data_IF_959094215485
#
_entry.id   IF_959094215485
#
_cell.length_a   1.000
_cell.length_b   1.000
_cell.length_c   1.000
_cell.angle_alpha   90.00
_cell.angle_beta   90.00
_cell.angle_gamma   90.00
#
_symmetry.space_group_name_H-M   'P 1'
#
loop_
_entity.id
_entity.type
_entity.pdbx_description
1 polymer ?
#
# COMPACT_ATOMS: atom_id res chain seq x y z
N UNK A 1 17.23 17.73 7.72
CA UNK A 1 15.65 18.36 7.50
C UNK A 1 15.27 17.13 7.90
N UNK A 2 14.19 17.73 9.38
CA UNK A 2 13.41 16.59 9.85
C UNK A 2 12.31 16.30 9.69
N UNK A 3 11.75 15.25 9.14
CA UNK A 3 10.87 14.76 8.39
C UNK A 3 9.81 14.69 9.32
N UNK A 4 8.70 15.83 8.90
CA UNK A 4 7.59 16.16 9.86
C UNK A 4 6.38 15.20 9.47
N UNK A 5 6.16 14.16 10.13
CA UNK A 5 5.27 13.11 10.60
C UNK A 5 3.93 13.33 10.10
N UNK A 6 3.54 12.91 9.24
CA UNK A 6 1.95 13.21 8.35
C UNK A 6 0.73 13.56 9.30
N UNK A 7 0.05 14.11 9.53
CA UNK A 7 -1.54 14.25 10.32
C UNK A 7 -2.04 12.92 9.59
N UNK A 8 -2.78 12.30 10.74
CA UNK A 8 -3.22 11.16 10.05
C UNK A 8 -4.66 10.95 11.19
N UNK A 9 -6.15 11.34 10.27
CA UNK A 9 -7.00 11.25 10.52
C UNK A 9 -8.02 10.01 10.72
N UNK A 10 -9.15 9.12 10.61
CA UNK A 10 -9.68 8.60 10.45
C UNK A 10 -9.96 7.73 8.89
N UNK A 11 -10.94 8.92 8.52
CA UNK A 11 -11.33 8.71 7.23
C UNK A 11 -12.33 8.00 7.18
N UNK A 12 -12.61 7.44 6.07
CA UNK A 12 -14.21 6.79 5.79
C UNK A 12 -13.76 5.37 4.93
N UNK A 13 -14.58 4.28 5.63
CA UNK A 13 -14.08 2.54 4.55
C UNK A 13 -14.56 2.91 3.54
N UNK A 14 -15.14 3.91 2.66
CA UNK A 14 -15.21 4.15 1.11
C UNK A 14 -15.51 5.62 0.54
N UNK A 15 -15.14 5.53 -0.51
CA UNK A 15 -14.73 4.26 -1.50
C UNK A 15 -13.35 3.69 -1.48
N UNK A 16 -13.11 1.92 -1.78
CA UNK A 16 -12.43 1.73 -2.07
C UNK A 16 -11.21 2.19 -2.47
N UNK A 17 -9.70 2.03 -1.92
CA UNK A 17 -8.93 2.99 -2.64
C UNK A 17 -8.36 4.20 -2.25
N UNK A 18 -6.94 4.98 -3.54
CA UNK A 18 -7.47 6.19 -2.79
C UNK A 18 -8.22 7.34 -3.51
N UNK A 19 -8.35 8.32 -2.47
CA UNK A 19 -9.91 9.24 -2.90
C UNK A 19 -9.53 10.51 -2.66
N UNK A 20 -9.21 11.11 -3.52
CA UNK A 20 -8.83 12.94 -3.22
C UNK A 20 -9.73 13.67 -3.32
N UNK A 21 -10.06 14.65 -2.07
CA UNK A 21 -11.50 15.00 -1.91
C UNK A 21 -11.48 16.99 -2.30
N UNK A 22 -9.64 17.19 -2.76
CA UNK A 22 -9.76 18.35 -2.67
C UNK A 22 -9.19 19.37 -1.62
N UNK A 23 -9.57 18.56 -0.26
CA UNK A 23 -8.64 18.77 0.44
C UNK A 23 -7.64 17.77 1.25
N UNK A 24 -7.95 16.48 0.98
CA UNK A 24 -6.78 15.52 1.54
C UNK A 24 -7.32 13.94 0.76
N UNK A 25 -6.42 13.24 1.44
CA UNK A 25 -6.76 11.64 0.39
C UNK A 25 -7.33 10.79 1.51
N UNK A 26 -8.41 10.07 1.33
CA UNK A 26 -9.16 9.03 2.40
C UNK A 26 -8.58 7.61 1.26
N UNK A 27 -7.92 6.90 2.33
CA UNK A 27 -7.08 5.74 1.92
C UNK A 27 -8.45 4.22 2.72
N UNK A 28 -8.76 3.54 1.74
CA UNK A 28 -9.49 2.54 2.26
C UNK A 28 -8.78 1.50 1.45
N UNK A 29 -8.89 0.18 2.08
CA UNK A 29 -8.68 -0.70 1.73
C UNK A 29 -8.69 -2.72 2.37
N UNK A 30 -9.57 -2.93 2.11
CA UNK A 30 -10.13 -4.48 2.30
C UNK A 30 -8.93 -5.37 2.31
N UNK A 31 -9.25 -6.14 3.77
CA UNK A 31 -8.63 -7.15 4.21
C UNK A 31 -9.33 -7.72 5.39
N UNK A 32 -10.17 -8.55 5.37
CA UNK A 32 -10.71 -9.75 6.71
C UNK A 32 -9.44 -10.38 7.13
N UNK A 33 -8.34 -11.05 7.07
CA UNK A 33 -7.22 -11.70 7.60
C UNK A 33 -6.15 -11.18 7.97
N UNK A 34 -6.42 -9.60 7.39
CA UNK A 34 -5.05 -8.48 8.55
C UNK A 34 -5.25 -8.52 9.56
N UNK A 35 -3.79 -8.51 10.55
CA UNK A 35 -3.30 -8.20 11.83
C UNK A 35 -3.01 -6.78 11.34
N UNK A 36 -2.65 -6.37 10.77
CA UNK A 36 -2.55 -5.43 10.74
C UNK A 36 -1.80 -4.71 9.50
N UNK A 37 -1.61 -3.16 8.72
CA UNK A 37 -2.09 -2.66 7.60
C UNK A 37 -1.41 -1.62 7.89
N UNK A 38 -0.36 -0.93 7.06
CA UNK A 38 0.62 -0.25 6.70
C UNK A 38 0.80 0.50 5.45
N UNK A 39 0.40 1.90 5.33
CA UNK A 39 0.56 2.75 4.41
C UNK A 39 1.98 3.48 4.24
N UNK A 40 2.79 2.79 3.55
CA UNK A 40 3.87 3.38 2.78
C UNK A 40 3.84 4.26 1.81
N UNK A 41 4.35 5.85 2.33
CA UNK A 41 4.52 7.06 1.48
C UNK A 41 6.19 7.14 1.07
N UNK A 42 5.93 7.81 -0.22
CA UNK A 42 7.11 7.51 -0.81
C UNK A 42 7.93 9.02 -1.33
N UNK A 43 8.64 9.15 -1.71
CA UNK A 43 9.43 10.73 -2.40
C UNK A 43 8.51 10.94 -3.69
N UNK A 44 8.63 12.05 -4.48
CA UNK A 44 7.91 11.90 -6.19
C UNK A 44 8.64 11.35 -6.92
N UNK A 45 9.74 10.65 -6.77
CA UNK A 45 10.36 9.34 -7.42
C UNK A 45 10.02 7.67 -7.07
N UNK A 46 9.74 7.55 -6.13
CA UNK A 46 9.59 6.19 -5.40
C UNK A 46 10.04 5.55 -5.20
N UNK A 47 11.56 6.32 -4.74
CA UNK A 47 12.63 5.71 -4.17
C UNK A 47 12.77 5.49 -2.98
N UNK A 48 12.61 6.55 -2.17
CA UNK A 48 12.14 6.31 -0.60
C UNK A 48 11.00 6.71 0.11
N UNK A 49 11.02 5.82 1.08
CA UNK A 49 9.50 5.69 2.16
C UNK A 49 10.01 7.33 2.55
N UNK A 50 8.96 8.34 2.87
CA UNK A 50 8.92 9.30 3.61
C UNK A 50 8.72 8.59 5.16
N UNK A 51 7.49 8.18 5.11
CA UNK A 51 6.47 7.86 6.03
C UNK A 51 6.00 6.71 6.46
N UNK A 52 5.72 5.48 7.23
CA UNK A 52 5.29 4.68 7.17
C UNK A 52 4.16 4.67 8.36
N UNK A 53 3.12 4.86 7.88
CA UNK A 53 1.49 4.78 8.38
C UNK A 53 0.86 3.76 9.24
N UNK A 54 0.82 3.60 10.23
CA UNK A 54 -0.15 2.03 10.98
C UNK A 54 -1.48 2.55 10.50
N UNK A 55 -2.53 1.68 9.77
CA UNK A 55 -3.61 2.19 9.90
C UNK A 55 -4.45 1.66 11.00
N UNK A 56 -5.20 2.13 11.57
CA UNK A 56 -5.47 2.10 12.84
C UNK A 56 -7.12 2.08 13.40
N UNK A 57 -7.56 2.39 12.18
CA UNK A 57 -9.62 2.79 11.95
C UNK A 57 -9.80 1.17 10.92
N UNK A 58 -10.84 0.46 11.39
CA UNK A 58 -11.65 -0.61 10.49
C UNK A 58 -12.70 -0.56 11.27
N UNK A 59 -13.81 -0.74 9.72
CA UNK A 59 -14.96 -0.59 9.48
C UNK A 59 -15.10 -1.88 8.50
N UNK A 60 -15.94 -3.12 9.01
CA UNK A 60 -16.33 -4.01 8.17
C UNK A 60 -15.40 -4.75 7.33
N UNK A 61 -13.98 -4.72 8.02
CA UNK A 61 -13.02 -5.54 7.35
C UNK A 61 -12.11 -4.54 6.30
N UNK A 62 -12.61 -3.34 6.51
CA UNK A 62 -11.99 -2.11 5.72
C UNK A 62 -11.05 -1.75 6.39
N UNK A 63 -9.74 -1.38 6.32
CA UNK A 63 -8.50 -0.69 6.65
C UNK A 63 -8.60 0.25 6.40
N UNK A 64 -8.99 2.15 6.92
CA UNK A 64 -9.15 3.30 6.79
C UNK A 64 -8.39 4.59 7.25
N UNK A 65 -7.92 4.84 6.41
CA UNK A 65 -7.60 6.36 7.08
C UNK A 65 -7.44 7.86 6.16
N UNK A 66 -7.05 8.87 6.90
CA UNK A 66 -7.65 10.28 5.93
C UNK A 66 -5.64 11.06 6.14
N UNK A 67 -5.24 11.54 5.06
CA UNK A 67 -4.54 12.34 4.88
C UNK A 67 -4.57 13.81 4.58
N UNK A 68 -5.00 14.75 5.37
CA UNK A 68 -5.35 15.98 4.75
C UNK A 68 -4.11 17.03 4.35
N UNK A 69 -2.30 16.26 3.56
CA UNK A 69 -1.19 16.84 3.30
C UNK A 69 -1.29 16.10 2.11
N UNK A 70 -1.88 14.96 1.66
CA UNK A 70 -1.30 13.96 0.80
C UNK A 70 -2.85 14.58 -0.19
N UNK A 71 -1.87 14.66 -1.54
CA UNK A 71 -2.47 15.59 -2.82
C UNK A 71 -1.97 14.14 -3.96
N UNK A 72 -3.01 14.64 -5.41
CA UNK A 72 -2.91 13.79 -6.21
C UNK A 72 -1.20 14.13 -6.90
N UNK A 73 -0.81 12.92 -7.28
CA UNK A 73 1.03 12.62 -7.60
C UNK A 73 1.51 12.18 -6.18
N UNK A 74 1.24 12.06 -5.24
CA UNK A 74 1.35 11.05 -3.86
C UNK A 74 1.36 9.96 -4.33
N UNK A 75 2.71 9.11 -4.03
CA UNK A 75 3.11 7.95 -3.91
C UNK A 75 3.26 6.60 -3.11
N UNK A 76 2.47 5.69 -3.34
CA UNK A 76 1.96 4.82 -2.06
C UNK A 76 2.13 3.78 -2.50
N UNK A 77 1.93 2.82 -1.40
CA UNK A 77 2.06 1.24 -1.57
C UNK A 77 1.86 0.78 -0.06
N UNK A 78 1.14 -0.69 -0.15
CA UNK A 78 0.65 -1.21 1.35
C UNK A 78 1.51 -2.21 2.11
N UNK A 79 2.32 -2.34 3.49
CA UNK A 79 2.58 -3.32 3.97
C UNK A 79 1.19 -4.00 5.03
N UNK A 80 1.15 -5.19 4.48
CA UNK A 80 0.16 -5.86 5.37
C UNK A 80 0.72 -7.25 5.97
N UNK A 81 0.34 -7.34 7.34
CA UNK A 81 0.48 -8.09 8.66
C UNK A 81 -0.77 -9.10 8.58
N UNK A 82 -0.06 -10.22 9.28
CA UNK A 82 -1.27 -11.67 9.50
C UNK A 82 -0.59 -12.48 9.19
N UNK A 83 -1.12 -13.74 9.53
CA UNK A 83 -0.66 -14.97 9.74
C UNK A 83 0.42 -15.77 8.36
N UNK A 84 1.42 -16.28 8.32
CA UNK A 84 2.06 -17.17 7.90
C UNK A 84 1.75 -18.21 7.67
N UNK A 85 0.93 -19.23 7.47
CA UNK A 85 0.59 -20.55 7.20
C UNK A 85 0.36 -20.80 6.07
N UNK A 86 0.82 -21.07 5.13
CA UNK A 86 1.14 -21.49 3.79
C UNK A 86 0.18 -22.78 3.82
N UNK A 87 0.51 -23.91 3.93
CA UNK A 87 -0.89 -24.79 4.47
C UNK A 87 -2.07 -25.38 4.44
N UNK A 88 -2.57 -23.66 5.04
CA UNK A 88 -3.81 -22.88 5.63
C UNK A 88 -4.39 -22.11 4.79
N UNK A 89 -3.31 -21.33 3.41
CA UNK A 89 -3.51 -20.28 2.25
C UNK A 89 -2.84 -18.89 2.99
N UNK A 90 -2.96 -18.99 4.13
CA UNK A 90 -2.43 -17.75 5.33
C UNK A 90 -1.17 -17.18 4.41
N UNK A 91 -0.84 -16.32 3.85
CA UNK A 91 0.81 -15.79 3.27
C UNK A 91 1.06 -14.30 3.63
N UNK A 92 0.44 -13.58 4.39
CA UNK A 92 1.04 -12.31 4.80
C UNK A 92 2.50 -12.39 5.05
N UNK A 93 2.87 -11.29 4.16
CA UNK A 93 4.41 -10.86 4.35
C UNK A 93 4.36 -9.53 4.41
N UNK A 94 4.81 -8.77 5.39
CA UNK A 94 4.95 -7.02 5.47
C UNK A 94 6.45 -6.84 5.26
N UNK A 95 7.43 -7.94 4.10
CA UNK A 95 8.19 -7.36 4.12
C UNK A 95 8.29 -7.24 2.53
N UNK A 96 6.97 -7.49 2.10
CA UNK A 96 6.22 -7.23 0.70
C UNK A 96 5.65 -5.51 0.67
N UNK A 97 5.95 -5.04 -0.23
CA UNK A 97 5.16 -3.85 -0.70
C UNK A 97 4.45 -4.51 -1.51
N UNK A 98 2.80 -3.77 -1.41
CA UNK A 98 1.66 -4.10 -2.10
C UNK A 98 1.80 -3.26 -2.79
N UNK A 99 0.52 -3.28 -3.86
CA UNK A 99 0.14 -2.22 -4.49
C UNK A 99 -1.56 -2.61 -3.90
N UNK A 100 -1.89 -1.10 -4.15
CA UNK A 100 -3.73 -1.12 -4.00
C UNK A 100 -4.48 -1.76 -5.13
N UNK A 101 -4.99 -2.66 -4.78
CA UNK A 101 -5.99 -3.52 -5.64
C UNK A 101 -6.81 -2.42 -6.00
N UNK A 102 -7.04 -1.26 -5.52
CA UNK A 102 -8.17 -0.25 -5.97
C UNK A 102 -7.13 0.28 -6.55
N UNK A 103 -5.75 1.08 -7.41
CA UNK A 103 -4.97 1.99 -7.73
C UNK A 103 -5.53 2.14 -9.17
N UNK A 104 -5.90 4.03 -9.21
CA UNK A 104 -6.22 4.48 -10.37
C UNK A 104 -4.91 4.63 -11.37
N UNK A 105 -3.57 4.36 -10.44
CA UNK A 105 -2.59 4.85 -11.23
C UNK A 105 -1.13 4.13 -10.75
N UNK A 106 -0.59 3.12 -11.47
CA UNK A 106 0.34 2.77 -11.22
C UNK A 106 1.64 3.38 -12.18
N UNK A 107 2.70 3.48 -11.06
CA UNK A 107 3.54 4.08 -11.85
C UNK A 107 5.27 3.72 -11.50
N UNK A 108 5.89 3.72 -12.58
CA UNK A 108 7.45 2.88 -12.75
C UNK A 108 7.22 0.98 -13.21
N UNK A 109 8.10 0.19 -13.40
CA UNK A 109 8.16 -0.83 -13.71
C UNK A 109 8.62 -1.60 -12.56
N UNK A 110 8.13 -3.16 -12.32
CA UNK A 110 8.81 -4.27 -11.55
C UNK A 110 9.90 -4.15 -12.19
N UNK A 111 11.43 -4.36 -11.21
CA UNK A 111 12.66 -4.43 -11.21
C UNK A 111 12.99 -6.01 -10.47
N UNK A 112 12.53 -6.92 -11.47
CA UNK A 112 13.17 -8.38 -11.34
C UNK A 112 13.90 -8.52 -10.42
N UNK A 113 13.65 -9.38 -9.02
CA UNK A 113 15.29 -10.35 -8.21
C UNK A 113 14.11 -10.75 -7.33
N UNK A 114 14.58 -12.03 -6.46
CA UNK A 114 14.04 -13.34 -5.39
C UNK A 114 13.19 -12.40 -4.67
N UNK A 115 13.58 -10.74 -3.64
CA UNK A 115 13.10 -10.59 -2.71
C UNK A 115 11.78 -10.10 -3.25
N UNK A 116 11.47 -10.14 -4.55
CA UNK A 116 9.75 -9.98 -5.22
C UNK A 116 8.81 -10.81 -4.96
N UNK A 117 9.52 -12.25 -4.58
CA UNK A 117 8.71 -13.73 -4.01
C UNK A 117 8.78 -13.19 -2.57
N UNK A 118 7.00 -13.66 -2.36
CA UNK A 118 6.62 -14.07 -0.53
C UNK A 118 7.45 -15.04 0.12
N UNK A 119 8.37 -15.88 -0.67
CA UNK A 119 8.64 -17.21 -0.14
C UNK A 119 10.44 -17.12 -0.87
N UNK A 120 10.81 -17.66 0.05
CA UNK A 120 12.75 -17.82 -0.39
C UNK A 120 12.94 -18.85 -1.83
N UNK A 121 12.97 -18.26 -2.53
CA UNK A 121 13.32 -19.04 -4.25
C UNK A 121 14.62 -20.57 -3.76
N UNK A 122 14.84 -21.24 -3.98
CA UNK A 122 15.84 -22.39 -3.82
C UNK A 122 15.74 -22.46 -2.90
N UNK A 123 14.98 -22.60 -1.21
CA UNK A 123 14.81 -22.87 -0.17
C UNK A 123 14.20 -24.92 -0.69
N UNK A 124 14.69 -25.23 0.47
CA UNK A 124 14.41 -26.79 0.17
C UNK A 124 12.99 -27.16 0.95
N UNK A 125 12.38 -26.19 1.55
CA UNK A 125 10.51 -26.14 1.90
C UNK A 125 9.98 -24.93 1.07
N UNK A 126 10.64 -24.85 -0.21
CA UNK A 126 10.33 -24.12 -1.03
C UNK A 126 9.20 -22.87 -0.51
N UNK A 127 7.71 -23.10 -0.75
CA UNK A 127 6.77 -21.51 -0.80
C UNK A 127 6.60 -21.65 1.15
N UNK A 128 6.93 -22.80 1.49
CA UNK A 128 6.83 -22.59 3.19
C UNK A 128 7.76 -21.96 3.92
N UNK A 129 8.25 -21.22 3.20
CA UNK A 129 9.53 -20.15 3.77
C UNK A 129 9.09 -18.68 3.78
N UNK A 130 8.73 -18.01 4.71
CA UNK A 130 8.63 -16.55 4.33
C UNK A 130 10.19 -15.81 3.88
N UNK A 131 10.25 -14.94 2.91
CA UNK A 131 11.30 -14.52 2.54
C UNK A 131 11.39 -12.90 2.86
N UNK A 132 12.47 -12.72 3.82
CA UNK A 132 12.32 -11.42 5.01
C UNK A 132 13.19 -9.81 4.17
N UNK A 133 13.38 -10.30 3.18
CA UNK A 133 13.91 -9.30 2.23
C UNK A 133 12.39 -8.42 1.80
N UNK A 134 12.99 -7.23 1.91
CA UNK A 134 12.42 -5.83 1.43
C UNK A 134 11.78 -5.88 0.20
N UNK A 135 10.98 -5.99 -0.66
CA UNK A 135 10.45 -6.08 -2.00
C UNK A 135 10.46 -4.37 -2.69
N UNK A 136 10.27 -3.35 -1.35
CA UNK A 136 10.48 -1.83 -1.82
C UNK A 136 10.93 -1.30 -2.98
N UNK A 137 11.90 -1.45 -2.97
CA UNK A 137 12.90 -1.00 -4.07
C UNK A 137 12.27 -1.37 -5.89
N UNK A 138 12.44 -2.81 -5.81
CA UNK A 138 11.53 -3.62 -7.11
C UNK A 138 10.39 -3.60 -7.83
N UNK A 139 9.50 -2.34 -6.98
CA UNK A 139 7.76 -2.31 -6.89
C UNK A 139 7.92 -1.23 -7.31
N UNK A 140 6.89 -1.88 -8.79
CA UNK A 140 5.93 0.09 -9.13
C UNK A 140 5.11 0.71 -7.82
N UNK A 141 4.90 1.81 -7.91
CA UNK A 141 4.20 2.62 -6.81
C UNK A 141 2.57 2.93 -7.08
N UNK A 142 1.75 2.92 -6.62
CA UNK A 142 0.49 3.51 -6.67
C UNK A 142 0.44 4.91 -6.71
N UNK A 143 0.12 5.69 -7.29
CA UNK A 143 -0.43 6.96 -7.20
C UNK A 143 -1.86 7.57 -7.13
N UNK A 144 -1.82 8.91 -6.28
CA UNK A 144 -3.06 9.24 -6.40
C UNK A 144 -3.59 10.28 -6.88
N UNK A 145 -4.64 10.02 -7.86
CA UNK A 145 -4.72 11.13 -8.89
C UNK A 145 -5.69 12.31 -8.59
N UNK A 146 -5.95 12.62 -9.30
CA UNK A 146 -7.49 13.65 -9.66
C UNK A 146 -8.32 12.77 -10.59
N UNK A 147 -9.33 13.10 -9.86
CA UNK A 147 -10.99 12.43 -11.01
C UNK A 147 -11.14 13.03 -11.86
N UNK A 148 -11.14 14.58 -11.71
CA UNK A 148 -11.61 15.33 -12.15
C UNK A 148 -11.57 15.43 -13.82
N UNK A 149 -12.50 15.05 -14.49
CA UNK A 149 -12.64 15.39 -16.01
C UNK A 149 -13.93 16.22 -16.98
N UNK A 150 -13.43 16.80 -17.39
CA UNK A 150 -14.32 17.46 -17.81
C UNK A 150 -14.58 16.70 -19.28
N UNK A 151 -15.99 16.20 -19.40
CA UNK A 151 -16.53 15.59 -20.53
C UNK A 151 -17.53 16.39 -21.43
N UNK A 152 -17.07 16.80 -22.87
CA UNK A 152 -17.01 17.13 -23.75
C UNK A 152 -18.52 17.07 -24.08
N UNK A 153 -18.83 17.40 -25.40
CA UNK A 153 -19.84 16.87 -25.74
C UNK A 153 -19.82 15.64 -26.77
N UNK A 154 -19.26 14.39 -25.70
CA UNK A 154 -19.40 12.82 -25.74
C UNK A 154 -21.06 12.29 -25.93
#
# INVERSE_FOLDING_TARGET
MKHNKMAVWPGKPYPLGATWDGEGVNFALFSEHAEGVELCIFDSRGRRVLDTIPIRWRTDQVWHCYLPEARPGTLYGYRVSGPYDPERGHRFNSNKLLLDPYAKHITGHIRWHDAMFGYRIGHSKNDLIPDKRDSADGMPKCAVIDQAFTWGDD
#
